data_IF_285231582966
#
_entry.id   IF_285231582966
#
_cell.length_a   1.000
_cell.length_b   1.000
_cell.length_c   1.000
_cell.angle_alpha   90.00
_cell.angle_beta   90.00
_cell.angle_gamma   90.00
#
_symmetry.space_group_name_H-M   'P 1'
#
loop_
_entity.id
_entity.type
_entity.pdbx_description
1 polymer ?
#
# COMPACT_ATOMS: atom_id res chain seq x y z
N UNK A 1 -20.41 5.03 -1.14
CA UNK A 1 -20.43 6.52 -1.38
C UNK A 1 -18.88 6.87 -2.30
N UNK A 2 -18.57 7.51 -3.37
CA UNK A 2 -17.59 7.39 -4.26
C UNK A 2 -16.30 8.40 -3.62
N UNK A 3 -15.26 7.68 -3.87
CA UNK A 3 -14.06 8.54 -3.22
C UNK A 3 -13.80 9.52 -3.35
N UNK A 4 -13.92 10.02 -4.43
CA UNK A 4 -13.93 11.48 -5.19
C UNK A 4 -14.53 12.41 -4.10
N UNK A 5 -15.89 12.30 -4.08
CA UNK A 5 -16.95 12.95 -3.33
C UNK A 5 -16.58 13.35 -1.79
N UNK A 6 -15.77 12.04 -1.33
CA UNK A 6 -15.20 12.10 0.13
C UNK A 6 -13.99 13.10 0.02
N UNK A 7 -12.97 13.06 -1.03
CA UNK A 7 -12.12 13.58 -1.00
C UNK A 7 -12.19 15.63 -1.67
N UNK A 8 -13.48 15.42 -2.01
CA UNK A 8 -13.17 17.08 -2.54
C UNK A 8 -14.12 17.69 -1.33
N UNK A 9 -15.04 16.27 -0.81
CA UNK A 9 -15.11 17.07 0.75
C UNK A 9 -14.66 17.35 1.85
N UNK A 10 -13.09 16.98 1.78
CA UNK A 10 -12.16 17.16 2.80
C UNK A 10 -11.04 18.30 1.81
N UNK A 11 -11.89 19.22 1.03
CA UNK A 11 -10.82 20.17 -0.07
C UNK A 11 -9.35 19.39 -0.12
N UNK A 12 -9.44 18.06 -0.64
CA UNK A 12 -8.06 17.56 -1.21
C UNK A 12 -8.44 17.62 -2.54
N UNK A 13 -7.31 17.88 -3.66
CA UNK A 13 -6.91 17.99 -4.63
C UNK A 13 -6.56 16.41 -4.77
N UNK A 14 -7.10 15.75 -5.98
CA UNK A 14 -6.65 14.30 -6.45
C UNK A 14 -6.84 14.23 -7.70
N UNK A 15 -6.21 13.11 -8.46
CA UNK A 15 -6.52 12.61 -10.02
C UNK A 15 -6.81 11.34 -9.67
N UNK A 16 -6.98 10.56 -10.77
CA UNK A 16 -7.43 9.37 -11.16
C UNK A 16 -6.04 8.92 -11.99
N UNK A 17 -6.06 7.60 -11.56
CA UNK A 17 -4.97 6.83 -12.07
C UNK A 17 -5.17 5.31 -12.33
N UNK A 18 -5.44 5.59 -13.75
CA UNK A 18 -6.24 3.94 -14.31
C UNK A 18 -5.93 2.83 -13.68
N UNK A 19 -6.33 1.98 -13.16
CA UNK A 19 -5.68 0.67 -12.58
C UNK A 19 -5.94 -0.57 -13.54
N UNK A 20 -4.49 -1.14 -13.43
CA UNK A 20 -4.45 -2.58 -14.54
C UNK A 20 -5.51 -3.89 -14.33
N UNK A 21 -6.49 -3.72 -15.42
CA UNK A 21 -7.39 -5.05 -15.47
C UNK A 21 -6.87 -6.31 -15.70
N UNK A 22 -6.50 -7.03 -14.62
CA UNK A 22 -5.30 -8.43 -14.92
C UNK A 22 -6.48 -9.19 -15.68
N UNK A 23 -7.26 -9.03 -16.16
CA UNK A 23 -8.12 -10.38 -16.83
C UNK A 23 -8.13 -9.61 -18.38
N UNK A 24 -7.65 -8.66 -19.02
CA UNK A 24 -7.22 -7.59 -19.96
C UNK A 24 -5.40 -7.85 -20.62
N UNK A 25 -5.08 -8.29 -19.42
CA UNK A 25 -3.51 -8.38 -19.61
C UNK A 25 -3.00 -9.33 -20.90
N UNK A 26 -2.13 -8.67 -21.71
CA UNK A 26 -1.18 -9.49 -22.30
C UNK A 26 -1.03 -11.10 -22.03
N UNK A 27 -0.67 -11.85 -22.73
CA UNK A 27 -0.29 -13.18 -22.64
C UNK A 27 1.23 -13.11 -21.91
N UNK A 28 2.12 -12.31 -23.03
CA UNK A 28 3.25 -12.01 -22.26
C UNK A 28 3.98 -11.61 -21.09
N UNK A 29 2.66 -10.58 -20.44
CA UNK A 29 2.86 -10.06 -19.19
C UNK A 29 3.21 -11.85 -17.93
N UNK A 30 1.67 -12.23 -18.25
CA UNK A 30 1.24 -13.43 -17.72
C UNK A 30 2.38 -14.25 -17.49
N UNK A 31 3.16 -14.38 -18.83
CA UNK A 31 4.38 -15.42 -18.51
C UNK A 31 5.45 -14.87 -18.07
N UNK A 32 5.21 -13.56 -17.80
CA UNK A 32 6.72 -13.23 -17.03
C UNK A 32 6.31 -13.29 -15.21
N UNK A 33 5.06 -13.46 -14.83
CA UNK A 33 5.06 -13.52 -13.79
C UNK A 33 5.32 -14.90 -12.77
N UNK A 34 6.24 -14.73 -12.10
CA UNK A 34 6.66 -16.04 -10.83
C UNK A 34 5.17 -16.32 -10.09
N UNK A 35 4.42 -17.32 -10.52
CA UNK A 35 3.62 -18.18 -9.49
C UNK A 35 3.73 -18.93 -8.92
N UNK A 36 5.51 -19.24 -8.76
CA UNK A 36 5.98 -20.09 -7.92
C UNK A 36 6.29 -19.50 -6.16
N UNK A 37 6.41 -18.38 -6.26
CA UNK A 37 7.36 -17.70 -5.45
C UNK A 37 6.22 -17.18 -4.44
N UNK A 38 5.16 -16.97 -4.65
CA UNK A 38 4.50 -16.31 -3.42
C UNK A 38 3.93 -17.71 -2.22
N UNK A 39 3.17 -18.69 -3.15
CA UNK A 39 2.91 -19.67 -2.36
C UNK A 39 4.14 -20.60 -1.61
N UNK A 40 5.32 -20.26 -2.23
CA UNK A 40 6.44 -21.20 -1.79
C UNK A 40 6.98 -20.25 -0.47
N UNK A 41 6.84 -19.38 -1.02
CA UNK A 41 7.54 -18.34 0.62
C UNK A 41 6.98 -17.59 1.35
N UNK A 42 5.62 -17.65 1.01
CA UNK A 42 4.78 -16.95 2.21
C UNK A 42 3.40 -17.79 2.65
N UNK A 43 3.41 -19.26 2.38
CA UNK A 43 2.32 -20.14 2.72
C UNK A 43 0.73 -19.81 2.11
N UNK A 44 0.83 -19.53 0.84
CA UNK A 44 -0.19 -19.43 0.20
C UNK A 44 -0.68 -20.57 -0.23
N UNK A 45 -2.07 -20.74 -0.42
CA UNK A 45 -2.66 -22.04 -0.82
C UNK A 45 -2.56 -21.93 -2.58
N UNK A 46 -2.38 -20.61 -2.48
CA UNK A 46 -2.97 -20.59 -4.11
C UNK A 46 -1.69 -19.46 -4.87
N UNK A 47 -1.42 -19.96 -6.35
CA UNK A 47 -0.42 -18.36 -6.71
C UNK A 47 -1.29 -17.31 -6.90
N UNK A 48 -0.96 -16.61 -7.46
CA UNK A 48 -1.62 -15.10 -7.94
C UNK A 48 -2.61 -14.79 -8.75
N UNK A 49 -3.95 -14.35 -8.34
CA UNK A 49 -4.85 -14.70 -9.05
C UNK A 49 -4.62 -13.21 -10.18
N UNK A 50 -5.61 -13.03 -11.35
CA UNK A 50 -5.44 -12.34 -12.25
C UNK A 50 -5.94 -11.11 -11.45
N UNK A 51 -6.83 -11.01 -10.62
CA UNK A 51 -6.92 -9.66 -9.96
C UNK A 51 -5.76 -8.82 -8.46
N UNK A 52 -5.22 -10.10 -8.33
CA UNK A 52 -3.35 -9.45 -7.40
C UNK A 52 -2.61 -9.05 -8.26
N UNK A 53 -2.40 -9.85 -9.77
CA UNK A 53 -1.41 -9.25 -10.48
C UNK A 53 -1.57 -7.90 -11.08
N UNK A 54 -3.35 -7.56 -11.07
CA UNK A 54 -3.48 -6.40 -11.68
C UNK A 54 -3.42 -5.44 -11.02
N UNK A 55 -4.03 -5.27 -9.73
CA UNK A 55 -3.54 -4.61 -8.48
C UNK A 55 -1.84 -4.58 -7.99
N UNK A 56 -1.45 -5.38 -8.30
CA UNK A 56 -0.23 -5.06 -8.09
C UNK A 56 0.88 -4.18 -8.88
N UNK A 57 0.31 -4.54 -10.56
CA UNK A 57 0.67 -3.54 -11.75
C UNK A 57 0.36 -2.50 -11.48
N UNK A 58 -0.84 -2.28 -10.90
CA UNK A 58 -1.17 -0.50 -10.52
C UNK A 58 -0.72 0.03 -9.85
N UNK A 59 -0.35 -0.36 -8.82
CA UNK A 59 1.04 0.29 -7.29
C UNK A 59 2.01 0.58 -8.29
N UNK A 60 2.41 -0.65 -9.27
CA UNK A 60 4.12 -0.65 -9.72
C UNK A 60 4.18 0.29 -10.40
N UNK A 61 2.68 0.57 -11.40
CA UNK A 61 2.90 1.75 -12.18
C UNK A 61 2.76 3.02 -11.72
N UNK A 62 2.25 2.96 -10.67
CA UNK A 62 2.42 4.80 -9.70
C UNK A 62 3.52 4.72 -9.12
N UNK A 63 4.81 3.88 -8.96
CA UNK A 63 5.79 4.01 -8.84
C UNK A 63 6.74 4.52 -9.78
N UNK A 64 6.36 3.52 -11.29
CA UNK A 64 7.06 4.24 -12.54
C UNK A 64 6.92 5.61 -12.34
N UNK A 65 5.93 5.89 -12.48
CA UNK A 65 5.30 7.04 -12.40
C UNK A 65 6.06 7.99 -12.46
N UNK A 66 5.93 8.09 -10.71
CA UNK A 66 6.31 9.24 -10.09
C UNK A 66 8.18 9.06 -10.28
N UNK A 67 8.65 7.84 -10.33
CA UNK A 67 10.04 8.02 -10.74
C UNK A 67 10.50 8.34 -12.45
N UNK A 68 9.89 8.42 -13.51
CA UNK A 68 9.75 8.83 -14.52
C UNK A 68 9.46 10.64 -14.26
N UNK A 69 8.80 10.87 -13.70
CA UNK A 69 8.23 12.53 -13.60
C UNK A 69 8.73 13.28 -12.50
N UNK A 70 9.33 13.09 -11.64
CA UNK A 70 10.33 13.10 -10.66
C UNK A 70 9.20 13.23 -9.11
N UNK A 71 8.52 12.36 -9.11
CA UNK A 71 7.12 13.41 -8.17
C UNK A 71 8.03 12.54 -6.65
N UNK A 72 8.19 14.02 -5.61
CA UNK A 72 9.00 13.75 -4.64
C UNK A 72 7.94 12.98 -3.66
N UNK A 73 6.29 13.07 -3.90
CA UNK A 73 5.57 12.50 -2.64
C UNK A 73 4.67 11.99 -3.28
N UNK A 74 3.97 11.17 -2.83
CA UNK A 74 2.56 10.81 -3.40
C UNK A 74 1.68 10.31 -2.40
N UNK A 75 0.05 10.35 -1.61
CA UNK A 75 -0.51 9.68 -1.29
C UNK A 75 -1.29 8.83 -2.39
N UNK A 76 -1.12 7.53 -2.09
CA UNK A 76 -2.23 6.63 -3.10
C UNK A 76 -3.24 6.21 -2.13
N UNK A 77 -4.54 5.99 -2.81
CA UNK A 77 -5.77 5.38 -2.09
C UNK A 77 -6.46 4.65 -3.35
N UNK A 78 -7.12 3.22 -2.97
CA UNK A 78 -8.06 2.68 -3.18
C UNK A 78 -8.83 3.20 -3.76
N UNK A 79 -8.95 3.14 -4.66
CA UNK A 79 -11.36 3.47 -4.86
C UNK A 79 -12.10 3.16 -3.78
N UNK A 80 -12.21 2.20 -2.92
CA UNK A 80 -13.14 1.51 -2.06
C UNK A 80 -12.55 2.54 -0.69
N UNK A 81 -11.74 3.21 -1.02
CA UNK A 81 -11.01 3.76 0.81
C UNK A 81 -11.63 4.82 1.24
N UNK A 82 -12.50 4.56 2.82
CA UNK A 82 -12.56 5.56 3.31
C UNK A 82 -12.29 6.37 4.32
N UNK A 83 -11.99 7.28 3.70
CA UNK A 83 -10.98 8.38 4.47
C UNK A 83 -12.10 9.39 5.79
N UNK A 84 -10.79 9.07 7.28
CA UNK A 84 -11.62 9.76 8.67
C UNK A 84 -11.89 11.35 7.86
N UNK A 85 -12.74 11.74 8.49
CA UNK A 85 -12.95 13.37 8.51
C UNK A 85 -12.11 13.98 8.65
N UNK A 86 -10.57 13.84 9.11
CA UNK A 86 -10.17 14.52 9.72
C UNK A 86 -8.74 14.40 9.20
N UNK A 87 -8.81 13.54 7.99
CA UNK A 87 -7.57 12.81 7.26
C UNK A 87 -6.86 13.87 7.00
N UNK A 88 -6.87 15.15 6.17
CA UNK A 88 -6.22 16.52 6.04
C UNK A 88 -5.40 16.98 7.05
N UNK A 89 -5.90 17.10 7.93
CA UNK A 89 -5.20 17.09 9.26
C UNK A 89 -4.13 16.49 9.94
N UNK A 90 -4.37 15.14 10.09
CA UNK A 90 -3.86 13.85 10.24
C UNK A 90 -2.71 13.87 9.45
N UNK A 91 -2.91 14.23 8.09
CA UNK A 91 -1.80 13.96 6.77
C UNK A 91 -0.98 15.30 7.14
N UNK A 92 -1.28 16.42 7.52
CA UNK A 92 -0.36 17.74 7.50
C UNK A 92 0.44 17.39 9.23
N UNK A 93 -0.31 17.47 9.98
CA UNK A 93 0.32 17.45 11.39
C UNK A 93 1.22 16.14 11.41
N UNK A 94 0.94 15.01 10.58
CA UNK A 94 2.18 13.83 10.70
C UNK A 94 3.63 14.30 9.50
N UNK A 95 3.12 14.80 8.45
CA UNK A 95 4.42 15.67 7.81
C UNK A 95 5.31 16.60 8.57
N UNK A 96 4.17 17.86 9.59
CA UNK A 96 4.92 18.47 10.07
C UNK A 96 6.24 17.98 11.09
N UNK A 97 5.89 16.28 11.72
CA UNK A 97 6.73 16.03 12.57
C UNK A 97 7.26 14.95 12.42
N UNK A 98 7.11 14.77 11.13
CA UNK A 98 8.00 13.17 10.85
C UNK A 98 9.42 13.50 10.57
N UNK A 99 10.12 12.44 10.61
CA UNK A 99 11.58 12.23 10.20
C UNK A 99 11.38 12.77 8.42
N UNK A 100 12.54 13.29 8.13
CA UNK A 100 12.58 13.73 6.66
C UNK A 100 13.27 12.62 6.03
N UNK A 101 13.80 11.44 6.82
CA UNK A 101 14.41 10.40 5.81
C UNK A 101 13.01 9.84 5.75
N UNK A 102 11.63 9.30 6.20
CA UNK A 102 10.61 8.61 6.16
C UNK A 102 10.36 8.61 4.08
N UNK A 103 9.93 7.24 4.27
CA UNK A 103 9.99 6.89 2.70
C UNK A 103 8.28 5.95 2.83
N UNK A 104 7.84 5.74 3.21
CA UNK A 104 6.56 4.77 3.75
C UNK A 104 5.55 5.34 4.86
N UNK A 105 4.92 5.45 4.91
CA UNK A 105 3.38 6.10 5.79
C UNK A 105 2.18 5.29 5.42
N UNK A 106 1.74 4.38 6.11
CA UNK A 106 0.71 3.43 6.25
C UNK A 106 -0.58 4.38 6.94
N UNK A 107 -1.71 4.60 6.21
CA UNK A 107 -2.95 5.42 6.77
C UNK A 107 -4.30 4.38 6.95
N UNK A 108 -3.62 2.81 6.20
CA UNK A 108 -4.56 1.74 6.70
C UNK A 108 -3.18 0.57 6.89
N UNK A 109 -3.90 -0.46 7.91
CA UNK A 109 -2.46 -1.23 7.87
C UNK A 109 -2.95 -2.36 8.79
N UNK A 110 -2.25 -3.57 8.98
CA UNK A 110 -2.70 -4.40 9.97
C UNK A 110 -1.18 -5.44 9.75
N UNK A 111 -1.29 -5.95 11.02
CA UNK A 111 0.15 -7.18 11.36
C UNK A 111 1.37 -6.34 11.91
N UNK A 112 0.84 -5.35 11.92
CA UNK A 112 2.39 -4.32 12.40
C UNK A 112 2.96 -4.14 13.76
N UNK A 113 4.70 -3.68 13.77
CA UNK A 113 5.22 -3.81 14.91
C UNK A 113 5.73 -2.31 15.58
N UNK A 114 5.08 -1.75 15.85
CA UNK A 114 6.31 -0.12 16.17
C UNK A 114 7.31 -0.53 17.34
N UNK A 115 8.08 0.47 16.92
CA UNK A 115 9.23 1.00 18.21
C UNK A 115 7.76 1.42 19.81
N UNK A 116 9.01 1.77 20.44
CA UNK A 116 7.94 1.90 22.03
C UNK A 116 7.53 3.53 22.16
N UNK A 117 8.52 4.39 21.26
CA UNK A 117 8.60 5.92 20.99
C UNK A 117 7.14 6.20 19.80
N UNK A 118 5.93 6.75 20.34
CA UNK A 118 5.12 7.12 19.07
C UNK A 118 4.96 8.66 19.12
N UNK A 119 4.62 9.61 18.12
CA UNK A 119 4.67 10.88 18.74
C UNK A 119 3.43 11.33 18.23
N UNK A 120 2.68 11.88 19.32
CA UNK A 120 1.24 12.64 18.99
C UNK A 120 1.02 13.07 18.39
N UNK A 121 -0.05 13.03 17.18
CA UNK A 121 -0.14 13.98 16.37
C UNK A 121 -1.82 14.21 16.58
N UNK A 122 -2.71 14.95 15.87
CA UNK A 122 -3.93 14.95 16.17
C UNK A 122 -4.49 14.54 16.77
N UNK A 123 -5.64 15.14 17.84
CA UNK A 123 -6.16 13.93 18.83
C UNK A 123 -6.70 12.72 18.37
N UNK A 124 -6.36 12.24 19.19
CA UNK A 124 -6.48 10.53 19.70
C UNK A 124 -5.28 9.81 18.26
N UNK A 125 -5.00 10.49 17.50
CA UNK A 125 -3.75 9.77 16.69
C UNK A 125 -2.33 9.99 17.03
N UNK A 126 -1.55 8.85 16.63
CA UNK A 126 -0.05 8.86 16.65
C UNK A 126 0.39 8.66 16.00
N UNK A 127 1.69 8.97 15.57
CA UNK A 127 2.73 8.53 14.27
C UNK A 127 3.64 7.64 14.99
N UNK A 128 3.83 6.61 14.29
CA UNK A 128 4.47 4.99 14.92
C UNK A 128 5.69 4.73 13.76
N UNK A 129 7.04 4.73 14.23
CA UNK A 129 7.86 3.93 13.28
C UNK A 129 7.53 2.50 13.34
N UNK A 130 8.02 2.12 12.68
CA UNK A 130 7.75 0.74 12.44
C UNK A 130 9.03 -0.35 12.55
N UNK A 131 9.03 -1.17 13.10
CA UNK A 131 9.96 -2.14 12.98
C UNK A 131 9.86 -3.01 12.16
N UNK A 132 11.34 -3.41 11.52
CA UNK A 132 11.06 -4.04 10.20
C UNK A 132 11.48 -5.40 11.02
N UNK A 133 10.56 -6.78 10.51
CA UNK A 133 11.18 -7.67 11.06
C UNK A 133 12.39 -8.62 10.61
N UNK A 134 12.74 -9.68 10.63
CA UNK A 134 14.36 -10.06 10.73
C UNK A 134 14.10 -10.21 9.11
N UNK A 135 15.48 -10.52 8.66
CA UNK A 135 15.23 -10.49 6.84
C UNK A 135 14.58 -11.89 6.21
N UNK A 136 14.59 -12.72 7.35
CA UNK A 136 13.93 -13.98 7.05
C UNK A 136 12.47 -14.21 7.54
N UNK A 137 11.88 -13.73 8.20
CA UNK A 137 10.50 -13.38 8.55
C UNK A 137 9.60 -13.56 7.37
N UNK A 138 8.70 -13.84 7.29
CA UNK A 138 7.37 -14.39 6.53
C UNK A 138 6.50 -13.22 6.84
N UNK A 139 6.66 -12.13 8.03
CA UNK A 139 5.82 -11.49 8.21
C UNK A 139 5.44 -10.10 7.83
N UNK A 140 4.57 -9.14 7.35
CA UNK A 140 4.01 -8.15 6.37
C UNK A 140 3.40 -7.81 6.87
N UNK A 141 3.79 -6.37 6.76
CA UNK A 141 2.01 -5.14 6.73
C UNK A 141 1.67 -5.27 5.75
N UNK A 142 0.11 -5.90 6.13
CA UNK A 142 -1.36 -6.19 5.14
C UNK A 142 -1.75 -4.95 5.04
N UNK A 143 -2.05 -4.65 4.11
CA UNK A 143 -3.67 -3.57 3.65
C UNK A 143 -2.22 -2.63 2.14
N UNK A 144 -3.11 -2.49 1.42
CA UNK A 144 -2.05 -1.62 0.31
C UNK A 144 -3.31 -0.06 0.05
N UNK A 145 -4.29 -0.28 0.80
CA UNK A 145 -5.32 0.70 0.78
C UNK A 145 -5.60 2.06 0.87
N UNK A 146 -4.44 2.38 1.76
CA UNK A 146 -4.01 3.61 2.00
C UNK A 146 -2.62 4.08 2.21
N UNK A 147 -1.44 4.66 1.82
CA UNK A 147 -0.20 5.28 2.30
C UNK A 147 0.44 6.59 1.73
N UNK A 148 1.27 7.32 2.07
CA UNK A 148 1.92 8.17 1.56
C UNK A 148 3.79 7.22 1.50
N UNK A 149 4.10 7.72 -0.35
CA UNK A 149 5.31 7.24 -0.31
C UNK A 149 6.17 8.26 -0.87
N UNK A 150 7.29 8.27 -1.00
CA UNK A 150 8.21 9.17 -1.60
C UNK A 150 9.26 8.80 -2.67
N UNK A 151 9.44 10.17 -3.37
CA UNK A 151 10.43 8.98 -4.45
C UNK A 151 11.48 7.69 -4.15
N UNK A 152 11.65 8.18 -2.90
CA UNK A 152 13.19 7.58 -2.69
C UNK A 152 12.04 5.81 -2.24
N UNK A 153 11.40 5.86 -1.56
CA UNK A 153 10.51 4.74 -1.57
C UNK A 153 10.31 3.83 -2.13
N UNK A 154 9.58 4.60 -3.58
CA UNK A 154 9.21 3.97 -4.78
C UNK A 154 10.43 3.52 -5.38
N UNK A 155 11.34 4.16 -5.70
CA UNK A 155 12.50 3.36 -6.31
C UNK A 155 13.14 2.02 -5.40
N UNK A 156 12.95 2.48 -3.86
CA UNK A 156 13.29 0.91 -3.25
C UNK A 156 12.15 -0.46 -3.46
N UNK A 157 11.09 0.05 -3.98
CA UNK A 157 9.77 -0.95 -3.83
C UNK A 157 9.96 -1.20 -5.56
N UNK A 158 10.55 -0.61 -6.16
CA UNK A 158 10.46 -0.91 -7.69
C UNK A 158 11.62 -1.95 -8.17
N UNK A 159 12.94 -1.75 -6.93
CA UNK A 159 14.21 -2.97 -7.16
C UNK A 159 13.18 -3.99 -6.66
N UNK A 160 12.34 -4.35 -5.98
CA UNK A 160 11.50 -5.19 -5.55
C UNK A 160 10.18 -5.68 -6.43
N UNK A 161 10.31 -5.15 -7.26
CA UNK A 161 8.99 -5.36 -7.78
C UNK A 161 9.05 -6.43 -8.73
N UNK A 162 9.90 -6.69 -9.82
CA UNK A 162 10.16 -7.69 -10.66
C UNK A 162 11.08 -8.68 -10.18
N UNK A 163 10.67 -9.83 -11.29
CA UNK A 163 8.99 -10.61 -11.95
C UNK A 163 8.04 -10.00 -10.94
N UNK A 164 7.10 -10.13 -11.76
CA UNK A 164 5.63 -9.84 -10.71
C UNK A 164 5.55 -11.32 -10.11
N UNK A 165 5.52 -11.44 -8.80
CA UNK A 165 5.64 -12.60 -7.67
C UNK A 165 4.94 -12.18 -6.29
N UNK A 166 4.20 -10.74 -5.82
CA UNK A 166 3.93 -10.25 -4.91
C UNK A 166 2.47 -10.16 -5.38
N UNK A 167 1.44 -10.10 -4.23
CA UNK A 167 0.07 -9.09 -4.01
C UNK A 167 1.09 -7.65 -3.89
N UNK A 168 0.12 -6.44 -4.08
CA UNK A 168 0.61 -5.28 -3.98
C UNK A 168 0.77 -5.36 -2.37
N UNK A 169 0.24 -5.68 -1.35
CA UNK A 169 0.28 -5.35 0.08
C UNK A 169 1.08 -6.17 0.38
N UNK A 170 1.52 -6.96 0.09
CA UNK A 170 3.42 -7.87 0.34
C UNK A 170 4.44 -7.08 -0.42
N UNK A 171 4.15 -6.33 -1.82
CA UNK A 171 4.80 -5.58 -1.85
C UNK A 171 5.36 -4.54 -1.05
N UNK A 172 4.47 -3.81 -0.90
CA UNK A 172 5.02 -2.28 0.23
C UNK A 172 4.80 -3.04 1.22
N UNK A 173 4.49 -3.88 1.82
CA UNK A 173 4.49 -4.42 3.14
C UNK A 173 5.48 -5.24 3.96
N UNK A 174 6.48 -5.81 2.40
CA UNK A 174 7.48 -6.49 3.41
C UNK A 174 9.17 -5.50 3.11
N UNK A 175 8.62 -4.73 4.06
CA UNK A 175 9.70 -3.73 4.80
C UNK A 175 11.22 -3.95 5.31
N UNK A 176 11.33 -5.34 5.77
CA UNK A 176 12.69 -6.09 6.15
C UNK A 176 13.58 -6.43 4.19
N UNK A 177 12.78 -6.61 3.61
CA UNK A 177 13.09 -7.44 2.10
C UNK A 177 13.47 -5.86 1.19
N UNK A 178 12.03 -4.55 1.02
CA UNK A 178 12.75 -3.62 0.71
C UNK A 178 13.47 -2.50 1.38
N UNK A 179 13.61 -2.75 2.35
CA UNK A 179 14.42 -1.49 3.10
C UNK A 179 14.07 -0.21 3.01
N UNK A 180 12.48 -0.42 2.60
CA UNK A 180 11.82 0.82 3.10
C UNK A 180 11.53 1.89 4.48
N UNK A 181 12.20 2.71 4.66
CA UNK A 181 11.85 3.64 6.36
C UNK A 181 10.68 3.98 6.51
N UNK A 182 9.76 2.90 7.57
CA UNK A 182 8.13 2.89 7.38
C UNK A 182 7.76 3.49 8.92
N UNK A 183 6.58 4.31 8.73
CA UNK A 183 5.68 4.52 9.91
C UNK A 183 4.31 4.25 9.47
N UNK A 184 3.75 4.70 10.47
CA UNK A 184 1.93 4.65 10.58
C UNK A 184 1.57 5.23 11.21
N UNK A 185 0.07 5.58 11.18
CA UNK A 185 -0.80 6.26 11.58
C UNK A 185 -1.47 5.34 12.77
N UNK A 186 -1.35 5.20 13.86
CA UNK A 186 -1.86 4.82 14.97
C UNK A 186 -2.80 5.82 15.69
N UNK A 187 -4.58 4.80 15.64
CA UNK A 187 -5.01 4.29 15.09
C UNK A 187 -5.30 4.20 13.69
N UNK A 188 -5.66 3.41 12.59
CA UNK A 188 -5.72 3.71 11.22
C UNK A 188 -6.49 4.78 11.17
N UNK A 189 -6.22 5.65 10.14
CA UNK A 189 -7.34 6.80 9.60
C UNK A 189 -8.02 6.30 8.37
N UNK A 190 -7.47 5.59 7.67
CA UNK A 190 -8.55 5.17 6.14
C UNK A 190 -8.30 3.71 6.94
N UNK A 191 -9.69 2.94 5.84
CA UNK A 191 -10.58 1.78 6.09
C UNK A 191 -10.99 1.39 4.81
N UNK A 192 -10.93 0.26 4.81
CA UNK A 192 -11.91 -0.16 3.45
C UNK A 192 -13.10 -0.33 3.64
N UNK A 193 -14.25 -0.35 2.69
CA UNK A 193 -15.47 -0.11 2.46
C UNK A 193 -16.38 -1.55 2.74
N UNK A 194 -17.10 -2.05 3.65
CA UNK A 194 -17.95 -3.03 4.44
C UNK A 194 -18.49 -3.76 2.73
N UNK A 195 -18.56 -2.79 2.09
CA UNK A 195 -19.26 -3.10 0.75
C UNK A 195 -18.55 -3.62 -0.51
N UNK A 196 -17.31 -2.84 -0.25
CA UNK A 196 -16.70 -3.60 -1.41
C UNK A 196 -17.02 -4.69 -1.76
N UNK A 197 -17.62 -5.23 -2.59
CA UNK A 197 -17.60 -6.45 -2.90
C UNK A 197 -16.25 -6.12 -3.72
N UNK A 198 -14.82 -6.97 -2.76
CA UNK A 198 -13.42 -6.80 -4.02
C UNK A 198 -13.82 -7.55 -4.60
N UNK A 199 -13.44 -7.02 -6.00
CA UNK A 199 -13.74 -8.41 -7.16
C UNK A 199 -12.75 -9.71 -7.23
N UNK A 200 -11.47 -9.04 -6.19
CA UNK A 200 -10.52 -10.16 -5.73
C UNK A 200 -11.53 -11.13 -5.02
N UNK A 201 -12.10 -10.81 -3.82
CA UNK A 201 -12.59 -11.62 -2.87
C UNK A 201 -14.05 -12.19 -3.20
N UNK A 202 -14.64 -11.78 -4.25
CA UNK A 202 -15.88 -12.44 -4.61
C UNK A 202 -15.63 -13.76 -5.75
N UNK A 203 -14.38 -13.67 -6.26
CA UNK A 203 -14.26 -14.76 -7.07
C UNK A 203 -13.31 -15.91 -6.80
N UNK A 204 -12.89 -15.46 -5.41
CA UNK A 204 -11.63 -16.77 -4.72
C UNK A 204 -12.20 -16.94 -3.58
N UNK A 205 -12.37 -17.23 -2.67
CA UNK A 205 -13.01 -18.12 -1.07
C UNK A 205 -11.49 -18.31 -0.63
N UNK A 206 -10.56 -17.13 -0.42
CA UNK A 206 -8.94 -17.37 -0.44
C UNK A 206 -9.13 -17.83 1.39
N UNK A 207 -9.57 -17.45 1.78
CA UNK A 207 -9.49 -17.75 3.78
C UNK A 207 -10.64 -18.77 4.34
N UNK A 208 -11.34 -19.16 3.69
CA UNK A 208 -12.08 -20.43 4.33
C UNK A 208 -11.12 -21.16 4.40
#
# INVERSE_FOLDING_TARGET
ENIAKRLSGLGLDFTFFDATDGKKLPASVLESVDYDFYPKHYLSPKPLTLGEIGCAISHIKVYEHMVENNIKSAIILEDDAIVSQHFKEIVEDTLNKINKNHELIFFDHGKVKSYFFKKRIVEGYRLAHYKAPSKNSRRCIIYATAYLITLSGAKKLLNYAYPIRLPADYLTGLIQKTRVDTYGIEPPCVFRGLNSDSEIDKIEHRYE
#
